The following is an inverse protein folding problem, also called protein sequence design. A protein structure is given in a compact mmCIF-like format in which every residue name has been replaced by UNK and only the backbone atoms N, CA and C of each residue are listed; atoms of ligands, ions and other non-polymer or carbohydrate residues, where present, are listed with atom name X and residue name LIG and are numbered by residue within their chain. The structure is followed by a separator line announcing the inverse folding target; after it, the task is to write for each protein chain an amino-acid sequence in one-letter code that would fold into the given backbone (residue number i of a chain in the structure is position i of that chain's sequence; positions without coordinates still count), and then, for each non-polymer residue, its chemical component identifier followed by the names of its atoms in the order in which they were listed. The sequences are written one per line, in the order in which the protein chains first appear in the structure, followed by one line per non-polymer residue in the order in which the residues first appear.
data_IF_059368311228
#
_entry.id   IF_059368311228
#
_cell.length_a   1.000
_cell.length_b   1.000
_cell.length_c   1.000
_cell.angle_alpha   90.00
_cell.angle_beta   90.00
_cell.angle_gamma   90.00
#
_symmetry.space_group_name_H-M   'P 1'
#
loop_
_entity.id
_entity.type
_entity.pdbx_description
1 polymer ?
#
# COMPACT_ATOMS: atom_id res chain seq x y z
N UNK A 1 -15.24 -7.72 -18.70
CA UNK A 1 -15.59 -7.05 -18.36
C UNK A 1 -14.52 -6.41 -17.47
N UNK A 2 -13.38 -5.52 -17.37
CA UNK A 2 -12.59 -5.12 -16.35
C UNK A 2 -13.23 -4.53 -15.11
N UNK A 3 -12.68 -4.77 -13.97
CA UNK A 3 -13.63 -4.75 -12.55
C UNK A 3 -13.45 -3.41 -12.44
N UNK A 4 -14.83 -2.90 -12.23
CA UNK A 4 -15.02 -0.97 -11.68
C UNK A 4 -14.26 -0.79 -10.28
N UNK A 5 -13.90 -1.42 -9.79
CA UNK A 5 -13.36 -1.32 -8.34
C UNK A 5 -12.52 -2.75 -7.97
N UNK A 6 -11.59 -2.57 -7.14
CA UNK A 6 -10.62 -3.82 -6.82
C UNK A 6 -10.34 -3.43 -4.99
N UNK A 7 -11.12 -4.80 -4.79
CA UNK A 7 -10.79 -5.02 -3.31
C UNK A 7 -9.83 -5.23 -2.81
N UNK A 8 -9.30 -4.48 -2.03
CA UNK A 8 -7.88 -4.70 -1.42
C UNK A 8 -8.02 -5.45 -0.29
N UNK A 9 -7.55 -6.90 -0.01
CA UNK A 9 -7.80 -7.33 1.79
C UNK A 9 -6.56 -6.85 2.76
N UNK A 10 -7.56 -5.93 3.84
CA UNK A 10 -6.51 -5.69 4.70
C UNK A 10 -6.32 -6.05 6.15
N UNK A 11 -7.28 -7.47 6.11
CA UNK A 11 -7.09 -8.10 7.84
C UNK A 11 -5.89 -9.04 7.81
N UNK A 12 -5.18 -8.79 6.79
CA UNK A 12 -3.78 -9.96 7.04
C UNK A 12 -2.40 -8.70 7.39
N UNK A 13 -2.88 -7.96 8.64
CA UNK A 13 -2.25 -6.75 8.88
C UNK A 13 -2.23 -6.79 10.54
N UNK A 14 -0.78 -6.98 11.34
CA UNK A 14 -0.67 -6.86 12.83
C UNK A 14 -0.97 -5.92 13.62
N UNK A 15 -1.50 -4.96 12.96
CA UNK A 15 -1.60 -3.48 13.61
C UNK A 15 -3.54 -3.30 13.17
N UNK A 16 -3.54 -3.73 12.13
CA UNK A 16 -5.11 -3.17 12.12
C UNK A 16 -6.13 -4.88 12.36
N UNK A 17 -5.43 -5.46 12.66
CA UNK A 17 -6.50 -6.94 13.08
C UNK A 17 -5.73 -8.06 14.05
N UNK A 18 -6.53 -7.66 15.42
CA UNK A 18 -6.28 -8.66 16.47
C UNK A 18 -6.19 -9.88 16.33
N UNK A 19 -6.80 -10.63 15.42
CA UNK A 19 -7.01 -11.54 15.42
C UNK A 19 -5.53 -12.24 14.46
N UNK A 20 -5.07 -11.59 13.56
CA UNK A 20 -4.23 -11.74 13.22
C UNK A 20 -2.78 -11.59 13.51
N UNK A 21 -2.76 -11.01 14.55
CA UNK A 21 -1.50 -10.09 15.30
C UNK A 21 -1.59 -11.39 15.95
N UNK A 22 -2.51 -12.04 17.00
CA UNK A 22 -2.12 -12.77 18.09
C UNK A 22 -1.64 -14.60 16.93
N UNK A 23 -2.22 -14.42 15.62
CA UNK A 23 -1.92 -15.76 15.19
C UNK A 23 -0.30 -15.71 14.77
N UNK A 24 0.25 -14.43 14.33
CA UNK A 24 1.30 -14.29 13.64
C UNK A 24 2.45 -14.32 15.43
N UNK A 25 2.08 -13.63 16.43
CA UNK A 25 2.67 -13.79 17.40
C UNK A 25 2.81 -15.36 18.13
N UNK A 26 1.77 -15.66 18.13
CA UNK A 26 1.86 -17.15 18.90
C UNK A 26 3.09 -18.23 17.76
N UNK A 27 2.90 -17.54 16.39
CA UNK A 27 3.56 -18.77 15.54
C UNK A 27 2.69 -19.64 14.36
N UNK A 28 1.31 -19.16 15.12
CA UNK A 28 0.23 -19.93 14.19
C UNK A 28 0.21 -19.48 12.30
N UNK A 29 0.99 -19.20 11.75
CA UNK A 29 0.97 -19.63 10.56
C UNK A 29 0.09 -20.06 9.72
N UNK A 30 -0.31 -21.45 10.12
CA UNK A 30 -1.77 -22.32 9.04
C UNK A 30 -3.04 -21.25 9.52
N UNK A 31 -2.95 -20.98 10.95
CA UNK A 31 -4.12 -20.50 10.92
C UNK A 31 -4.03 -19.09 10.32
N UNK A 32 -2.80 -18.26 10.48
CA UNK A 32 -3.21 -16.39 9.68
C UNK A 32 -2.77 -16.80 8.15
N UNK A 33 -2.72 -17.92 7.46
CA UNK A 33 -3.45 -17.97 6.44
C UNK A 33 -4.42 -18.44 5.78
N UNK A 34 -5.56 -18.71 7.11
CA UNK A 34 -6.88 -18.94 6.72
C UNK A 34 -7.71 -17.73 6.67
N UNK A 35 -6.72 -16.41 7.28
CA UNK A 35 -7.34 -15.09 7.00
C UNK A 35 -7.30 -14.48 5.73
N UNK A 36 -6.04 -14.44 5.36
CA UNK A 36 -5.77 -14.44 3.74
C UNK A 36 -6.98 -15.20 2.79
N UNK A 37 -7.16 -16.40 2.93
CA UNK A 37 -8.24 -17.40 2.16
C UNK A 37 -8.98 -16.84 2.11
N UNK A 38 -9.93 -16.45 3.27
CA UNK A 38 -10.85 -16.38 3.38
C UNK A 38 -11.25 -15.16 2.84
N UNK A 39 -10.09 -13.94 3.12
CA UNK A 39 -10.46 -12.90 2.00
C UNK A 39 -10.71 -12.49 0.62
N UNK A 40 -9.89 -13.84 -0.05
CA UNK A 40 -9.90 -14.01 -1.39
C UNK A 40 -11.13 -14.69 -1.66
N UNK A 41 -11.38 -15.77 -1.01
CA UNK A 41 -13.06 -16.22 -1.00
C UNK A 41 -14.22 -15.27 -0.99
N UNK A 42 -14.04 -14.09 -0.30
CA UNK A 42 -14.89 -13.00 0.27
C UNK A 42 -14.89 -11.87 -1.29
N UNK A 43 -13.79 -12.43 -1.97
CA UNK A 43 -13.86 -11.59 -3.12
C UNK A 43 -12.93 -10.41 -3.06
N UNK A 44 -11.43 -10.39 -2.45
CA UNK A 44 -10.00 -9.47 -2.12
C UNK A 44 -9.77 -10.04 -3.46
N UNK A 45 -9.29 -9.38 -4.46
CA UNK A 45 -9.08 -9.13 -5.49
C UNK A 45 -6.91 -9.00 -5.54
N UNK A 46 -6.82 -8.08 -4.31
CA UNK A 46 -5.15 -8.54 -3.73
C UNK A 46 -5.03 -8.59 -2.37
N UNK A 47 -4.14 -9.27 -1.71
CA UNK A 47 -4.32 -9.12 -0.14
C UNK A 47 -2.94 -8.23 0.18
N UNK A 48 -3.48 -7.30 0.98
CA UNK A 48 -2.30 -6.30 2.08
C UNK A 48 -1.72 -6.98 3.34
N UNK A 49 -0.26 -7.51 3.02
CA UNK A 49 0.17 -8.31 4.37
C UNK A 49 1.04 -6.93 4.68
N UNK A 50 0.48 -6.82 6.13
CA UNK A 50 1.48 -5.65 7.21
C UNK A 50 1.97 -6.36 8.41
N UNK A 51 3.73 -7.05 8.74
CA UNK A 51 4.03 -6.97 9.47
C UNK A 51 4.92 -6.51 10.68
N UNK A 52 4.40 -5.12 11.00
CA UNK A 52 5.01 -4.30 11.15
C UNK A 52 4.57 -3.94 13.06
N UNK A 53 5.28 -4.90 14.18
CA UNK A 53 4.55 -5.04 15.06
C UNK A 53 6.46 -4.92 15.68
N UNK A 54 6.25 -4.17 17.44
CA UNK A 54 7.02 -4.05 17.98
C UNK A 54 8.36 -5.23 18.33
N UNK A 55 6.94 -6.31 18.71
CA UNK A 55 7.51 -7.45 19.14
C UNK A 55 7.47 -8.61 18.09
N UNK A 56 7.81 -8.36 16.65
CA UNK A 56 8.26 -9.06 15.61
C UNK A 56 9.57 -8.64 14.97
N UNK A 57 10.18 -9.76 14.50
CA UNK A 57 11.34 -9.15 13.69
C UNK A 57 10.52 -8.74 11.94
N UNK A 58 10.31 -8.24 11.89
CA UNK A 58 9.26 -7.77 10.60
C UNK A 58 9.74 -8.08 9.27
N UNK A 59 10.89 -8.17 8.84
CA UNK A 59 11.53 -9.21 7.65
C UNK A 59 11.39 -10.62 7.85
N UNK A 60 11.71 -11.22 9.44
CA UNK A 60 11.53 -12.60 8.74
C UNK A 60 10.20 -12.82 9.05
N UNK A 61 9.06 -12.20 9.66
CA UNK A 61 7.68 -12.83 9.89
C UNK A 61 7.12 -12.56 7.93
N UNK A 62 7.17 -11.41 7.35
CA UNK A 62 7.50 -10.84 6.11
C UNK A 62 7.81 -11.86 4.95
N UNK A 63 8.97 -12.29 5.31
CA UNK A 63 9.26 -13.74 4.44
C UNK A 63 8.50 -14.59 4.40
N UNK A 64 8.07 -14.92 5.72
CA UNK A 64 8.04 -16.69 6.25
C UNK A 64 6.38 -16.50 5.74
N UNK A 65 5.80 -15.75 5.88
CA UNK A 65 4.29 -15.57 5.52
C UNK A 65 4.09 -15.46 4.20
N UNK A 66 4.69 -14.39 3.43
CA UNK A 66 4.86 -14.73 1.74
C UNK A 66 5.48 -15.96 1.35
N UNK A 67 6.15 -16.62 1.87
CA UNK A 67 6.35 -17.99 1.16
C UNK A 67 5.26 -18.97 1.72
N UNK A 68 5.07 -18.83 2.75
CA UNK A 68 3.74 -19.63 2.22
C UNK A 68 2.40 -19.55 2.01
N UNK A 69 2.13 -18.05 1.76
CA UNK A 69 1.13 -17.75 0.78
C UNK A 69 1.53 -17.99 -0.76
N UNK A 70 2.59 -18.16 -1.33
CA UNK A 70 2.95 -18.74 -2.56
C UNK A 70 3.08 -20.16 -2.39
N UNK A 71 2.81 -21.03 -1.54
CA UNK A 71 2.68 -22.34 -1.36
C UNK A 71 0.94 -23.09 -1.19
N UNK A 72 0.70 -21.53 -1.24
CA UNK A 72 -1.05 -22.02 -1.54
C UNK A 72 -2.17 -21.44 -2.62
N UNK A 73 -2.37 -22.31 -3.25
CA UNK A 73 -2.61 -21.83 -4.53
C UNK A 73 -4.15 -21.13 -4.59
N UNK A 74 -4.68 -21.01 -3.56
CA UNK A 74 -5.90 -20.22 -3.40
C UNK A 74 -5.77 -19.11 -3.05
N UNK A 75 -4.76 -18.57 -2.46
CA UNK A 75 -4.09 -17.58 -2.06
C UNK A 75 -3.58 -16.85 -3.66
N UNK A 76 -2.32 -17.68 -3.54
CA UNK A 76 -1.30 -17.15 -4.58
C UNK A 76 -1.67 -16.98 -6.08
N UNK A 77 -3.03 -16.91 -6.10
CA UNK A 77 -3.93 -16.72 -7.81
C UNK A 77 -3.90 -15.16 -7.44
N UNK A 78 -3.91 -14.37 -6.42
CA UNK A 78 -4.31 -13.00 -6.51
C UNK A 78 -2.89 -12.08 -6.34
N UNK A 79 -2.59 -10.95 -6.94
CA UNK A 79 -1.64 -10.16 -6.46
C UNK A 79 -1.45 -9.89 -5.09
N UNK A 80 0.18 -9.96 -3.85
CA UNK A 80 0.23 -9.17 -2.73
C UNK A 80 0.82 -7.93 -2.71
N UNK A 81 -0.13 -7.15 -2.04
CA UNK A 81 0.46 -5.63 -1.54
C UNK A 81 1.25 -6.15 -0.20
N UNK A 82 2.69 -5.42 -0.31
CA UNK A 82 3.62 -5.54 0.87
C UNK A 82 3.71 -4.24 0.96
N UNK A 83 2.72 -4.31 2.62
CA UNK A 83 2.71 -3.07 3.47
C UNK A 83 3.80 -2.70 4.63
N UNK A 84 4.26 -2.29 4.31
CA UNK A 84 5.35 -1.81 5.67
C UNK A 84 5.86 -0.11 5.53
N UNK A 85 6.12 0.36 7.08
CA UNK A 85 6.96 1.39 7.20
C UNK A 85 8.30 1.46 6.83
N UNK A 86 9.25 0.23 6.58
CA UNK A 86 10.45 -0.01 6.50
C UNK A 86 10.73 -0.20 5.23
N UNK A 87 11.75 -0.04 4.80
CA UNK A 87 11.74 -0.11 3.37
C UNK A 87 13.03 -1.76 3.59
N UNK A 88 13.59 -1.99 4.18
CA UNK A 88 14.55 -3.96 4.47
C UNK A 88 13.17 -4.39 4.67
N UNK A 89 11.89 -4.34 5.37
CA UNK A 89 10.97 -4.83 4.98
C UNK A 89 10.36 -5.20 3.90
N UNK A 90 9.89 -4.15 2.79
CA UNK A 90 9.50 -4.38 1.70
C UNK A 90 10.31 -4.86 0.90
N UNK A 91 11.79 -4.92 0.96
CA UNK A 91 12.59 -5.69 -0.10
C UNK A 91 12.36 -6.86 -0.02
N UNK A 92 12.62 -7.32 1.58
CA UNK A 92 12.39 -8.71 1.89
C UNK A 92 10.99 -9.23 1.66
N UNK A 93 9.69 -8.70 0.99
CA UNK A 93 8.70 -9.17 0.58
C UNK A 93 8.90 -9.72 -0.77
N UNK A 94 9.92 -8.16 -1.72
CA UNK A 94 9.83 -7.95 -3.27
C UNK A 94 10.68 -9.43 -3.98
N UNK A 95 11.66 -9.68 -2.95
CA UNK A 95 12.47 -10.91 -2.85
C UNK A 95 11.62 -11.91 -2.75
N UNK A 96 10.65 -12.30 -2.47
CA UNK A 96 9.93 -13.50 -2.64
C UNK A 96 8.78 -13.57 -3.12
N UNK A 97 8.06 -12.95 -3.16
CA UNK A 97 6.55 -12.49 -4.32
C UNK A 97 7.03 -12.86 -5.72
N UNK A 98 6.16 -14.17 -5.83
CA UNK A 98 6.33 -14.19 -7.03
C UNK A 98 5.16 -14.00 -8.46
N UNK A 99 5.63 -13.43 -9.20
CA UNK A 99 4.54 -12.39 -10.13
C UNK A 99 4.90 -10.90 -10.09
N UNK A 100 4.14 -9.71 -9.77
CA UNK A 100 4.16 -8.52 -10.21
C UNK A 100 3.28 -7.82 -8.68
N UNK A 101 4.29 -7.64 -7.61
CA UNK A 101 4.02 -7.34 -6.79
C UNK A 101 4.04 -6.00 -6.01
N UNK A 102 2.76 -5.79 -5.54
CA UNK A 102 2.60 -3.74 -5.05
C UNK A 102 3.33 -3.41 -3.79
N UNK A 103 4.11 -2.36 -3.86
CA UNK A 103 4.68 -1.76 -2.63
C UNK A 103 3.68 -0.83 -2.17
N UNK A 104 3.49 -1.17 -0.49
CA UNK A 104 2.79 -0.40 0.20
C UNK A 104 3.53 0.10 1.35
N UNK A 105 4.57 1.43 1.21
CA UNK A 105 4.23 2.50 0.31
C UNK A 105 5.32 3.05 0.38
N UNK A 106 5.11 4.36 -0.77
CA UNK A 106 6.51 4.78 -0.80
C UNK A 106 6.13 6.57 -0.46
N UNK A 107 7.00 7.25 -0.07
CA UNK A 107 6.30 9.11 -0.38
C UNK A 107 7.56 9.47 0.09
N UNK A 108 7.67 10.87 -0.39
CA UNK A 108 8.39 12.38 -0.10
C UNK A 108 8.16 12.47 1.32
N UNK A 109 8.04 12.00 2.41
CA UNK A 109 8.62 12.24 3.93
C UNK A 109 10.18 12.07 4.06
N UNK A 110 11.22 11.24 3.82
CA UNK A 110 12.41 11.37 3.80
C UNK A 110 12.86 12.17 2.72
N UNK A 111 12.38 13.12 1.95
CA UNK A 111 12.46 13.78 0.90
C UNK A 111 13.27 12.99 -0.89
N UNK A 112 12.90 13.97 -1.36
CA UNK A 112 12.95 13.38 -2.98
C UNK A 112 14.35 12.31 -3.48
N UNK A 113 15.31 12.29 -2.51
CA UNK A 113 16.60 11.07 -2.84
C UNK A 113 16.12 9.85 -2.39
N UNK A 114 15.46 9.83 -1.04
CA UNK A 114 14.97 8.70 -0.74
C UNK A 114 13.69 8.06 -1.58
N UNK A 115 12.69 8.89 -1.68
CA UNK A 115 12.07 8.77 -3.10
C UNK A 115 12.19 8.26 -4.00
N UNK A 116 13.29 9.04 -4.84
CA UNK A 116 13.33 8.06 -6.00
C UNK A 116 14.74 6.73 -6.04
N UNK A 117 15.14 6.45 -5.17
CA UNK A 117 16.02 5.66 -5.00
C UNK A 117 15.13 4.25 -4.62
N UNK A 118 13.61 4.47 -3.63
CA UNK A 118 13.51 3.51 -3.06
C UNK A 118 12.01 3.25 -4.88
N UNK A 119 11.67 4.27 -5.49
CA UNK A 119 11.26 4.35 -6.38
C UNK A 119 11.60 3.54 -7.88
N UNK A 120 13.27 3.79 -7.71
CA UNK A 120 14.08 3.10 -8.83
C UNK A 120 14.20 1.22 -8.37
N UNK A 121 14.65 1.45 -6.94
CA UNK A 121 14.59 -0.12 -6.62
C UNK A 121 12.92 -0.74 -7.07
N UNK A 122 12.18 -0.20 -6.65
CA UNK A 122 10.64 -1.08 -6.78
C UNK A 122 10.79 -1.25 -8.58
N UNK A 123 11.07 -0.51 -9.63
CA UNK A 123 10.98 -0.50 -10.79
C UNK A 123 12.19 -1.79 -11.27
N UNK A 124 13.01 -1.98 -10.88
CA UNK A 124 13.90 -2.93 -11.08
C UNK A 124 13.58 -4.59 -10.40
N UNK A 125 12.48 -4.21 -9.82
CA UNK A 125 11.64 -5.67 -9.18
C UNK A 125 10.87 -5.78 -10.08
N UNK A 126 10.12 -4.82 -10.74
CA UNK A 126 8.83 -4.61 -11.45
C UNK A 126 7.38 -4.62 -10.60
N UNK A 127 7.69 -4.05 -9.48
CA UNK A 127 6.65 -3.40 -8.68
C UNK A 127 5.51 -2.57 -8.78
N UNK A 128 4.02 -2.54 -9.00
CA UNK A 128 3.09 -1.38 -8.51
C UNK A 128 3.68 -0.57 -7.34
N UNK A 129 3.34 0.33 -7.21
CA UNK A 129 3.82 1.29 -6.21
C UNK A 129 2.15 1.84 -5.99
N UNK A 130 2.31 2.00 -4.11
CA UNK A 130 1.48 2.92 -3.86
C UNK A 130 2.28 4.32 -3.26
N UNK A 131 1.59 5.26 -3.21
CA UNK A 131 2.70 6.38 -3.08
C UNK A 131 1.54 7.43 -2.43
N UNK A 132 1.83 7.60 -1.21
CA UNK A 132 1.30 8.17 0.34
C UNK A 132 1.22 9.73 -0.53
N UNK A 133 0.44 10.24 -0.21
CA UNK A 133 0.44 12.18 0.25
C UNK A 133 1.14 12.35 1.45
N UNK A 134 2.00 12.34 1.44
CA UNK A 134 3.08 12.40 2.72
C UNK A 134 4.54 13.22 1.48
N UNK A 135 5.17 14.35 2.04
CA UNK A 135 5.83 15.02 1.82
C UNK A 135 6.89 15.35 2.76
N UNK A 136 8.00 16.24 2.39
CA UNK A 136 8.90 17.06 3.79
C UNK A 136 8.41 17.98 4.71
N UNK A 137 7.05 18.39 4.65
CA UNK A 137 6.11 19.60 5.25
C UNK A 137 5.58 18.36 6.15
N UNK A 138 4.70 17.13 5.91
CA UNK A 138 4.05 16.32 6.76
C UNK A 138 2.78 15.49 5.67
N UNK A 139 1.62 15.13 6.34
CA UNK A 139 0.80 14.20 5.71
C UNK A 139 -0.17 15.71 5.22
N UNK A 140 -0.38 15.12 3.73
CA UNK A 140 -1.58 15.93 3.69
C UNK A 140 -3.19 15.58 3.57
N UNK A 141 -3.16 16.89 4.52
CA UNK A 141 -4.88 16.60 5.43
C UNK A 141 -5.91 17.48 4.28
N UNK A 142 -5.73 18.61 4.04
CA UNK A 142 -6.70 19.02 2.88
C UNK A 142 -6.38 18.60 1.02
N UNK A 143 -7.40 18.92 0.70
CA UNK A 143 -8.06 19.17 -1.06
C UNK A 143 -6.56 18.80 -1.66
N UNK A 144 -6.10 20.40 -1.56
CA UNK A 144 -4.87 20.77 -2.40
C UNK A 144 -3.80 20.70 -2.00
N UNK A 145 -3.65 20.09 -0.69
CA UNK A 145 -2.39 19.53 -0.81
C UNK A 145 -1.96 18.22 -0.64
N UNK A 146 -3.13 17.22 -1.06
CA UNK A 146 -3.39 16.48 -1.36
C UNK A 146 -2.83 16.15 -2.91
N UNK A 147 -3.44 16.91 -3.69
CA UNK A 147 -3.48 17.22 -5.10
C UNK A 147 -1.68 17.97 -5.28
N UNK A 148 -1.52 18.58 -4.56
CA UNK A 148 0.12 19.21 -4.61
C UNK A 148 1.27 18.17 -4.78
N UNK A 149 1.12 17.17 -3.68
CA UNK A 149 2.13 16.07 -3.41
C UNK A 149 2.02 14.84 -4.82
N UNK A 150 0.64 14.53 -4.96
CA UNK A 150 0.51 13.37 -5.98
C UNK A 150 1.09 13.93 -7.28
N UNK A 151 0.76 15.03 -7.39
CA UNK A 151 0.81 16.05 -8.53
C UNK A 151 2.92 16.10 -8.44
N UNK A 152 3.46 16.57 -7.28
CA UNK A 152 4.79 16.42 -7.60
C UNK A 152 5.39 14.99 -7.93
N UNK A 153 5.02 13.87 -6.91
CA UNK A 153 5.47 12.60 -7.27
C UNK A 153 5.21 12.08 -8.46
N UNK A 154 3.88 12.37 -8.84
CA UNK A 154 3.86 11.84 -10.38
C UNK A 154 5.03 12.27 -11.46
N UNK A 155 5.14 13.47 -11.54
CA UNK A 155 6.23 14.22 -12.13
C UNK A 155 7.76 13.63 -11.83
N UNK A 156 8.18 13.36 -11.02
CA UNK A 156 9.35 12.62 -10.53
C UNK A 156 9.13 11.27 -11.23
N UNK A 157 8.07 10.80 -10.90
CA UNK A 157 8.02 9.33 -11.34
C UNK A 157 8.20 8.85 -13.12
N UNK A 158 7.13 9.93 -13.09
CA UNK A 158 7.02 9.35 -15.04
C UNK A 158 7.94 10.11 -15.57
N UNK A 159 7.73 11.57 -15.60
CA UNK A 159 9.06 12.28 -16.58
C UNK A 159 10.45 12.07 -16.19
N UNK A 160 11.31 11.82 -14.83
CA UNK A 160 12.20 12.16 -14.48
C UNK A 160 12.99 10.19 -14.46
N UNK A 161 12.25 9.62 -13.89
CA UNK A 161 12.72 8.51 -13.50
C UNK A 161 12.08 7.50 -14.96
N UNK A 162 11.06 7.65 -15.30
CA UNK A 162 10.48 6.32 -16.49
C UNK A 162 9.71 5.83 -15.73
N UNK A 163 8.86 5.56 -14.42
CA UNK A 163 8.15 4.97 -14.03
C UNK A 163 6.27 4.47 -14.88
N UNK A 164 6.32 3.11 -15.01
CA UNK A 164 5.19 3.09 -15.89
C UNK A 164 3.78 3.83 -15.06
N UNK A 165 3.29 4.91 -15.67
CA UNK A 165 2.12 5.67 -14.78
C UNK A 165 0.48 4.80 -14.69
N UNK A 166 0.48 3.65 -15.52
CA UNK A 166 -0.24 2.54 -15.20
C UNK A 166 0.10 1.79 -13.60
N UNK A 167 1.19 1.75 -12.92
CA UNK A 167 1.58 0.87 -11.80
C UNK A 167 1.89 2.09 -11.13
N UNK A 168 1.55 3.07 -11.04
CA UNK A 168 1.64 4.38 -9.96
C UNK A 168 0.20 4.38 -9.45
N UNK A 169 -0.17 4.07 -8.15
CA UNK A 169 -1.35 4.16 -7.03
C UNK A 169 -1.14 4.74 -6.02
N UNK A 170 -1.63 6.39 -6.36
CA UNK A 170 -1.87 7.68 -5.40
C UNK A 170 -2.55 7.26 -4.05
N UNK A 171 -2.53 7.03 -3.24
CA UNK A 171 -2.86 7.55 -1.87
C UNK A 171 -3.49 8.78 -1.17
N UNK A 172 -4.56 9.65 -1.25
CA UNK A 172 -4.35 10.68 -0.98
C UNK A 172 -4.51 11.24 0.74
N UNK A 173 -4.45 9.57 1.34
CA UNK A 173 -4.83 9.85 3.13
C UNK A 173 -6.17 9.46 3.19
N UNK A 174 -6.80 8.88 3.48
CA UNK A 174 -8.64 8.74 4.19
C UNK A 174 -7.99 8.73 5.82
N UNK A 175 -8.82 9.71 6.10
CA UNK A 175 -8.64 10.12 7.60
C UNK A 175 -9.90 10.24 8.27
N UNK A 176 -9.66 9.45 9.69
CA UNK A 176 -11.02 9.79 10.56
C UNK A 176 -11.76 10.84 10.55
N UNK A 177 -12.91 11.04 10.29
CA UNK A 177 -14.12 12.40 10.38
C UNK A 177 -14.94 11.70 11.85
N UNK A 178 -15.50 12.65 11.84
CA UNK A 178 -16.55 12.46 13.45
C UNK A 178 -15.80 12.15 14.46
N UNK A 179 -14.65 12.89 14.76
CA UNK A 179 -13.90 12.80 15.71
C UNK A 179 -13.51 14.24 17.15
N UNK A 180 -14.71 14.73 16.93
CA UNK A 180 -14.88 15.64 17.88
C UNK A 180 -14.37 17.25 17.33
N UNK A 181 -13.12 17.08 16.68
CA UNK A 181 -11.95 18.41 16.19
C UNK A 181 -12.99 18.63 14.64
N UNK A 182 -13.11 20.13 14.66
CA UNK A 182 -14.21 20.72 13.35
C UNK A 182 -13.38 20.31 13.01
N UNK A 183 -11.92 21.11 12.51
CA UNK A 183 -10.79 20.55 11.23
C UNK A 183 -10.88 19.37 10.53
N UNK A 184 -11.24 18.61 11.42
CA UNK A 184 -11.50 17.50 10.74
C UNK A 184 -12.89 16.76 9.49
N UNK A 185 -13.64 17.57 10.01
CA UNK A 185 -15.05 17.11 9.46
C UNK A 185 -15.09 17.24 7.84
N UNK A 186 -14.06 18.11 7.40
CA UNK A 186 -13.85 17.89 5.98
C UNK A 186 -13.06 17.13 4.91
N UNK A 187 -12.18 16.25 5.95
CA UNK A 187 -11.38 15.09 5.54
C UNK A 187 -11.74 14.28 4.65
N UNK A 188 -13.25 13.95 4.69
CA UNK A 188 -13.73 12.90 3.54
C UNK A 188 -13.95 13.62 2.31
N UNK A 189 -14.89 14.64 2.06
CA UNK A 189 -14.79 15.94 1.03
C UNK A 189 -13.24 16.04 0.06
N UNK A 190 -12.68 16.04 0.76
CA UNK A 190 -11.26 16.32 0.57
C UNK A 190 -10.62 15.30 -0.06
N UNK A 191 -10.84 14.16 0.49
CA UNK A 191 -10.20 13.01 -0.43
C UNK A 191 -10.75 12.59 -1.87
N UNK A 192 -12.00 13.43 -1.68
CA UNK A 192 -13.29 12.82 -2.67
C UNK A 192 -12.84 13.57 -3.76
N UNK A 193 -12.76 14.65 -3.75
CA UNK A 193 -12.50 16.36 -4.79
C UNK A 193 -11.04 15.81 -5.06
N UNK A 194 -9.94 15.74 -4.45
CA UNK A 194 -8.52 15.23 -4.50
C UNK A 194 -8.58 13.82 -5.80
N UNK A 195 -8.86 12.89 -5.14
CA UNK A 195 -9.43 11.95 -5.98
C UNK A 195 -9.84 11.76 -7.70
N UNK A 196 -10.73 12.86 -7.77
CA UNK A 196 -11.84 13.96 -8.94
C UNK A 196 -10.40 14.62 -9.79
N UNK A 197 -9.73 15.20 -8.81
CA UNK A 197 -8.26 15.74 -10.02
C UNK A 197 -7.39 14.98 -10.22
N UNK A 198 -6.88 14.16 -9.60
CA UNK A 198 -6.15 13.03 -9.72
C UNK A 198 -6.33 12.38 -10.85
N UNK A 199 -7.31 12.07 -10.91
CA UNK A 199 -7.79 11.30 -11.98
C UNK A 199 -8.30 11.74 -13.57
N UNK A 200 -8.17 13.46 -13.44
CA UNK A 200 -8.36 14.27 -14.64
C UNK A 200 -7.14 14.43 -14.95
N UNK A 201 -5.80 14.68 -14.04
CA UNK A 201 -4.94 15.50 -14.43
C UNK A 201 -3.78 14.62 -14.64
N UNK A 202 -3.68 13.43 -13.81
CA UNK A 202 -2.62 12.21 -13.68
C UNK A 202 -2.71 11.30 -14.84
N UNK A 203 -2.77 10.86 -16.11
CA UNK A 203 -3.19 9.62 -17.07
C UNK A 203 -2.48 8.74 -16.58
N UNK A 204 -3.89 7.74 -16.78
CA UNK A 204 -3.49 5.98 -16.25
C UNK A 204 -3.00 6.09 -14.62
N UNK A 205 -3.08 6.66 -13.66
CA UNK A 205 -2.56 6.40 -12.49
C UNK A 205 -3.39 6.22 -11.82
N UNK A 206 -3.65 5.32 -10.50
CA UNK A 206 -4.69 5.09 -9.95
C UNK A 206 -5.28 5.43 -8.44
N UNK A 207 -5.70 5.24 -8.12
CA UNK A 207 -5.82 5.72 -6.49
C UNK A 207 -6.62 5.09 -5.71
N UNK A 208 -5.93 5.02 -4.51
CA UNK A 208 -6.19 3.92 -3.49
C UNK A 208 -6.68 4.62 -2.50
N UNK A 209 -7.17 3.98 -1.18
CA UNK A 209 -7.04 4.57 0.24
C UNK A 209 -7.65 3.52 1.64
N UNK A 210 -7.02 3.21 2.15
CA UNK A 210 -7.39 2.58 3.76
C UNK A 210 -8.28 3.03 4.80
#
# INVERSE_FOLDING_TARGET
MRPVFINVGERTNVTGSAKFRKLVVEGDYTAALDVARQQVEAGAQVIDVNMDEGLLDGVVAMRTFLNLIAAEPDISRVPIMIDSSKWEVIEAGLKCVQGKPIVNSISLKEGEAAFREHAVKCLRYGAAVVVMAFDEAGQADTKDRKIEICTRAYRLLVDDIGFPPEDIIFDPNIFAVATGIEDHDNYAVDFIEAVRVIKQTLPHARVSGG
#
